data_IF_953167558238
#
_entry.id   IF_953167558238
#
_cell.length_a   1.000
_cell.length_b   1.000
_cell.length_c   1.000
_cell.angle_alpha   90.00
_cell.angle_beta   90.00
_cell.angle_gamma   90.00
#
_symmetry.space_group_name_H-M   'P 1'
#
loop_
_entity.id
_entity.type
_entity.pdbx_description
1 polymer ?
#
# COMPACT_ATOMS: atom_id res chain seq x y z
N UNK A 1 54.63 5.43 -27.75
CA UNK A 1 53.61 6.29 -27.77
C UNK A 1 52.06 5.57 -27.93
N UNK A 2 51.31 6.36 -27.77
CA UNK A 2 49.93 5.95 -27.92
C UNK A 2 49.90 5.72 -29.09
N UNK A 3 48.68 4.75 -29.14
CA UNK A 3 47.31 4.56 -30.04
C UNK A 3 46.27 3.32 -29.42
N UNK A 4 45.04 3.81 -29.55
CA UNK A 4 43.68 4.31 -28.99
C UNK A 4 42.84 2.94 -29.10
N UNK A 5 42.79 1.75 -28.33
CA UNK A 5 41.70 0.62 -28.73
C UNK A 5 40.63 0.80 -27.48
N UNK A 6 39.52 1.40 -28.60
CA UNK A 6 38.08 1.35 -27.94
C UNK A 6 37.59 0.10 -27.95
N UNK A 7 37.19 -0.35 -26.65
CA UNK A 7 36.50 -1.54 -26.57
C UNK A 7 35.27 -1.21 -26.04
N UNK A 8 34.29 -1.69 -26.94
CA UNK A 8 33.20 -0.93 -25.99
C UNK A 8 32.07 -2.69 -25.51
N UNK A 9 32.37 -2.17 -24.43
CA UNK A 9 31.77 -3.10 -23.24
C UNK A 9 30.36 -3.46 -23.42
N UNK A 10 29.31 -4.29 -24.26
CA UNK A 10 28.00 -4.25 -24.20
C UNK A 10 27.79 -4.92 -22.63
N UNK A 11 26.94 -3.58 -22.48
CA UNK A 11 25.99 -4.05 -20.94
C UNK A 11 25.03 -5.10 -21.60
N UNK A 12 24.64 -6.30 -21.37
CA UNK A 12 23.66 -7.59 -21.52
C UNK A 12 22.85 -6.81 -21.05
N UNK A 13 21.86 -6.05 -21.04
CA UNK A 13 20.61 -5.22 -20.95
C UNK A 13 19.89 -7.05 -21.39
N UNK A 14 18.96 -7.40 -19.78
CA UNK A 14 18.35 -8.79 -19.64
C UNK A 14 17.00 -8.24 -20.08
N UNK A 15 16.45 -8.51 -21.31
CA UNK A 15 15.03 -8.00 -22.12
C UNK A 15 14.18 -8.11 -20.47
N UNK A 16 13.77 -7.13 -20.38
CA UNK A 16 12.20 -7.44 -19.22
C UNK A 16 11.25 -8.04 -20.12
N UNK A 17 10.81 -8.87 -19.49
CA UNK A 17 9.49 -10.15 -20.15
C UNK A 17 8.85 -9.16 -19.34
N UNK A 18 7.99 -8.62 -19.51
CA UNK A 18 6.51 -8.43 -19.35
C UNK A 18 5.70 -9.77 -19.66
N UNK A 19 5.32 -10.56 -18.70
CA UNK A 19 4.66 -11.76 -18.66
C UNK A 19 2.62 -11.21 -19.05
N UNK A 20 3.51 -11.30 -20.56
CA UNK A 20 2.14 -11.30 -21.25
C UNK A 20 1.26 -12.72 -21.11
N UNK A 21 0.62 -12.94 -19.24
CA UNK A 21 -0.54 -13.46 -19.43
C UNK A 21 -1.62 -13.30 -20.32
N UNK A 22 -1.91 -14.40 -21.87
CA UNK A 22 -2.81 -14.13 -22.20
C UNK A 22 -4.22 -14.65 -21.80
N UNK A 23 -5.02 -14.12 -21.37
CA UNK A 23 -5.97 -14.82 -20.71
C UNK A 23 -6.41 -15.59 -21.48
N UNK A 24 -6.27 -16.92 -21.17
CA UNK A 24 -7.13 -18.19 -20.96
C UNK A 24 -8.43 -18.19 -20.51
N UNK A 25 -9.56 -18.04 -21.16
CA UNK A 25 -10.53 -17.78 -20.38
C UNK A 25 -10.62 -19.48 -20.12
N UNK A 26 -11.61 -19.29 -19.00
CA UNK A 26 -11.84 -21.38 -18.43
C UNK A 26 -12.13 -21.78 -19.70
N UNK A 27 -11.80 -22.33 -20.52
CA UNK A 27 -12.47 -23.33 -21.28
C UNK A 27 -13.05 -24.95 -20.04
N UNK A 28 -14.05 -24.28 -19.83
CA UNK A 28 -15.15 -25.14 -20.16
C UNK A 28 -15.51 -25.23 -21.81
N UNK A 29 -15.16 -26.51 -22.24
CA UNK A 29 -15.34 -26.92 -23.74
C UNK A 29 -16.55 -26.26 -23.03
N UNK A 30 -17.58 -25.73 -24.41
CA UNK A 30 -18.96 -26.21 -24.72
C UNK A 30 -18.59 -27.26 -25.30
N UNK A 31 -18.70 -28.56 -24.99
CA UNK A 31 -18.66 -29.79 -25.37
C UNK A 31 -20.42 -29.41 -26.28
N UNK A 32 -19.97 -28.72 -27.71
CA UNK A 32 -20.67 -29.41 -28.38
C UNK A 32 -20.81 -30.76 -29.04
N UNK A 33 -21.50 -31.26 -28.48
CA UNK A 33 -21.68 -33.19 -28.73
C UNK A 33 -21.29 -33.34 -29.90
N UNK A 34 -20.23 -33.58 -30.81
CA UNK A 34 -19.63 -34.42 -32.02
C UNK A 34 -20.75 -34.86 -32.32
N UNK A 35 -21.68 -34.57 -33.19
CA UNK A 35 -22.45 -35.12 -33.79
C UNK A 35 -22.15 -36.82 -33.97
N UNK A 36 -22.32 -37.83 -33.08
CA UNK A 36 -21.85 -39.01 -32.93
C UNK A 36 -21.64 -39.50 -34.64
N UNK A 37 -20.88 -40.10 -35.24
CA UNK A 37 -20.63 -40.14 -36.26
C UNK A 37 -20.94 -41.79 -36.24
N UNK A 38 -21.87 -41.82 -37.34
CA UNK A 38 -23.20 -42.87 -37.28
C UNK A 38 -22.21 -44.51 -36.42
N UNK A 39 -22.70 -44.18 -35.40
CA UNK A 39 -21.86 -45.67 -34.59
C UNK A 39 -22.39 -46.80 -35.21
N UNK A 40 -21.63 -47.39 -35.86
CA UNK A 40 -21.88 -49.06 -36.86
C UNK A 40 -22.41 -50.08 -35.98
N UNK A 41 -23.48 -49.84 -34.96
CA UNK A 41 -24.36 -51.10 -34.45
C UNK A 41 -26.02 -50.95 -35.03
N UNK A 42 -25.97 -49.85 -36.33
CA UNK A 42 -27.22 -50.01 -36.93
C UNK A 42 -26.62 -50.33 -38.30
N UNK A 43 -27.17 -51.77 -38.84
CA UNK A 43 -27.14 -52.07 -40.40
C UNK A 43 -27.81 -50.68 -41.20
N UNK A 44 -26.93 -50.55 -42.02
CA UNK A 44 -26.58 -49.35 -42.97
C UNK A 44 -26.81 -50.19 -44.38
N UNK A 45 -27.43 -50.00 -45.65
CA UNK A 45 -27.50 -50.25 -46.60
C UNK A 45 -25.67 -49.81 -47.42
N UNK A 46 -25.69 -50.82 -48.10
CA UNK A 46 -24.94 -50.65 -49.27
C UNK A 46 -24.64 -48.98 -49.93
N UNK A 47 -25.55 -49.07 -50.22
CA UNK A 47 -25.96 -47.65 -51.00
C UNK A 47 -25.58 -46.07 -50.41
N UNK A 48 -26.16 -46.49 -48.68
CA UNK A 48 -26.11 -45.43 -47.67
C UNK A 48 -24.39 -45.27 -47.56
N UNK A 49 -23.67 -46.10 -47.38
CA UNK A 49 -22.35 -45.87 -46.66
C UNK A 49 -21.65 -44.99 -47.60
N UNK A 50 -21.61 -43.44 -47.01
CA UNK A 50 -21.04 -42.44 -47.55
C UNK A 50 -19.22 -42.11 -47.80
N UNK A 51 -19.02 -41.96 -49.21
CA UNK A 51 -17.36 -42.79 -49.12
C UNK A 51 -16.77 -41.98 -47.82
N UNK A 52 -15.60 -41.89 -47.48
CA UNK A 52 -14.47 -41.23 -46.37
C UNK A 52 -14.55 -39.82 -46.40
N UNK A 53 -14.51 -39.28 -48.16
CA UNK A 53 -14.12 -38.15 -48.05
C UNK A 53 -15.45 -37.20 -48.35
N UNK A 54 -16.41 -37.84 -48.48
CA UNK A 54 -18.14 -37.57 -48.46
C UNK A 54 -18.49 -36.87 -47.06
N UNK A 55 -18.29 -38.29 -46.12
CA UNK A 55 -18.47 -37.91 -44.69
C UNK A 55 -17.64 -36.99 -44.04
N UNK A 56 -15.74 -36.43 -44.78
CA UNK A 56 -14.64 -35.40 -44.22
C UNK A 56 -16.06 -34.44 -44.95
N UNK A 57 -16.57 -34.21 -45.93
CA UNK A 57 -17.09 -33.30 -46.51
C UNK A 57 -18.55 -32.41 -46.05
N UNK A 58 -19.18 -33.77 -44.80
CA UNK A 58 -20.84 -33.35 -44.39
C UNK A 58 -20.19 -32.84 -43.20
N UNK A 59 -19.28 -32.81 -42.96
CA UNK A 59 -18.26 -31.77 -41.36
C UNK A 59 -18.42 -30.84 -42.18
N UNK A 60 -19.34 -29.71 -41.06
CA UNK A 60 -19.33 -28.04 -41.33
C UNK A 60 -17.72 -27.91 -41.31
N UNK A 61 -17.16 -27.00 -41.72
CA UNK A 61 -15.78 -26.67 -41.43
C UNK A 61 -15.73 -25.60 -40.27
N UNK A 62 -14.71 -25.39 -39.05
CA UNK A 62 -14.96 -25.18 -37.93
C UNK A 62 -14.78 -23.67 -38.39
N UNK A 63 -15.88 -23.52 -37.67
CA UNK A 63 -16.49 -21.71 -38.01
C UNK A 63 -15.37 -21.04 -37.66
N UNK A 64 -14.32 -20.05 -38.47
CA UNK A 64 -13.40 -19.44 -38.51
C UNK A 64 -13.76 -18.36 -38.01
N UNK A 65 -12.56 -17.48 -36.63
CA UNK A 65 -12.91 -16.40 -35.93
C UNK A 65 -11.91 -15.16 -37.33
N UNK A 66 -10.97 -15.15 -37.96
CA UNK A 66 -10.11 -15.02 -38.33
C UNK A 66 -10.57 -13.53 -39.04
N UNK A 67 -12.03 -13.55 -39.67
CA UNK A 67 -12.66 -12.30 -40.35
C UNK A 67 -13.40 -11.42 -39.09
N UNK A 68 -13.45 -12.32 -37.70
CA UNK A 68 -13.63 -10.96 -36.87
C UNK A 68 -12.57 -10.22 -36.48
N UNK A 69 -12.95 -8.64 -36.46
CA UNK A 69 -11.62 -7.64 -36.29
C UNK A 69 -11.38 -8.14 -35.12
N UNK A 70 -9.98 -8.56 -34.61
CA UNK A 70 -8.92 -8.11 -33.65
C UNK A 70 -9.10 -6.90 -32.38
N UNK A 71 -9.73 -7.03 -31.71
CA UNK A 71 -9.85 -5.65 -30.90
C UNK A 71 -8.43 -6.17 -30.52
N UNK A 72 -7.50 -5.45 -30.13
CA UNK A 72 -6.37 -5.10 -29.07
C UNK A 72 -6.86 -4.22 -28.45
N UNK A 73 -7.18 -4.77 -26.89
CA UNK A 73 -7.27 -4.74 -25.49
C UNK A 73 -5.81 -4.62 -24.93
N UNK A 74 -5.02 -3.79 -24.80
CA UNK A 74 -4.29 -3.38 -23.85
C UNK A 74 -4.64 -2.81 -22.67
N UNK A 75 -5.05 -3.86 -21.73
CA UNK A 75 -6.27 -3.68 -21.05
C UNK A 75 -5.40 -4.27 -19.77
N UNK A 76 -4.58 -3.51 -18.57
CA UNK A 76 -3.78 -3.90 -17.35
C UNK A 76 -5.34 -4.55 -16.53
N UNK A 77 -4.22 -5.75 -15.97
CA UNK A 77 -5.26 -5.84 -14.28
C UNK A 77 -5.71 -4.91 -13.56
N UNK A 78 -6.42 -4.51 -13.07
CA UNK A 78 -6.85 -2.98 -12.06
C UNK A 78 -5.65 -3.45 -11.17
N UNK A 79 -5.32 -4.90 -10.17
CA UNK A 79 -3.82 -4.84 -9.59
C UNK A 79 -2.53 -4.31 -9.99
N UNK A 80 -2.46 -4.24 -11.16
CA UNK A 80 -1.44 -3.52 -11.88
C UNK A 80 -1.35 -2.12 -12.11
N UNK A 81 -2.42 -1.84 -11.73
CA UNK A 81 -2.42 -0.24 -11.23
C UNK A 81 -2.77 0.23 -10.36
N UNK A 82 -1.73 0.57 -9.46
CA UNK A 82 -0.98 0.92 -8.36
C UNK A 82 -1.08 2.71 -8.38
N UNK A 83 -2.29 2.61 -7.75
CA UNK A 83 -2.86 4.45 -7.45
C UNK A 83 -3.35 4.72 -5.64
N UNK A 84 -3.11 5.80 -5.44
CA UNK A 84 -3.44 5.46 -4.04
C UNK A 84 -4.21 6.46 -3.64
N UNK A 85 -4.57 7.58 -4.49
CA UNK A 85 -5.62 8.30 -4.16
C UNK A 85 -7.01 8.69 -4.69
N UNK A 86 -7.18 7.44 -5.87
CA UNK A 86 -8.52 6.96 -6.20
C UNK A 86 -9.42 6.12 -5.74
N UNK A 87 -10.52 6.83 -5.61
CA UNK A 87 -11.93 5.72 -5.35
C UNK A 87 -12.58 5.75 -6.88
N UNK A 88 -13.22 4.96 -7.24
CA UNK A 88 -14.24 4.87 -8.83
C UNK A 88 -15.22 5.10 -8.05
N UNK A 89 -15.92 6.02 -8.68
CA UNK A 89 -17.44 6.21 -8.44
C UNK A 89 -18.16 5.91 -10.43
N UNK A 90 -20.00 5.93 -10.00
CA UNK A 90 -20.38 5.99 -10.84
C UNK A 90 -20.31 6.91 -12.23
N UNK A 91 -20.33 8.25 -11.73
CA UNK A 91 -19.00 9.38 -12.73
C UNK A 91 -18.14 8.83 -13.03
N UNK A 92 -17.41 8.32 -12.62
CA UNK A 92 -16.28 8.03 -13.57
C UNK A 92 -16.86 7.02 -14.72
N UNK A 93 -16.33 6.10 -14.26
CA UNK A 93 -17.51 4.66 -15.11
C UNK A 93 -18.54 5.70 -16.44
N UNK A 94 -19.24 6.81 -16.16
CA UNK A 94 -19.66 7.56 -17.24
C UNK A 94 -19.35 8.42 -18.55
N UNK A 95 -18.05 8.71 -17.89
CA UNK A 95 -17.32 9.68 -17.86
C UNK A 95 -16.32 9.19 -19.04
N UNK A 96 -15.93 7.79 -18.58
CA UNK A 96 -15.22 6.68 -19.20
C UNK A 96 -15.63 6.17 -20.38
N UNK A 97 -17.08 6.31 -19.97
CA UNK A 97 -17.52 5.45 -21.82
C UNK A 97 -18.16 6.43 -22.63
N UNK A 98 -18.48 7.83 -22.52
CA UNK A 98 -18.78 8.80 -23.30
C UNK A 98 -17.57 9.59 -23.99
N UNK A 99 -16.48 9.66 -22.96
CA UNK A 99 -14.99 10.25 -23.53
C UNK A 99 -14.34 9.58 -25.15
N UNK A 100 -14.27 10.34 -25.95
CA UNK A 100 -13.42 10.09 -27.09
C UNK A 100 -12.21 8.83 -27.27
N UNK A 101 -11.53 9.00 -25.85
CA UNK A 101 -10.62 7.91 -25.98
C UNK A 101 -10.75 6.83 -24.90
N UNK A 102 -12.01 6.84 -23.81
CA UNK A 102 -12.67 5.55 -23.61
C UNK A 102 -11.92 5.23 -21.84
N UNK A 103 -11.16 6.34 -21.54
CA UNK A 103 -9.84 5.95 -20.44
C UNK A 103 -11.02 5.87 -19.08
N UNK A 104 -10.12 4.84 -18.42
CA UNK A 104 -10.64 4.70 -16.63
C UNK A 104 -9.08 4.90 -16.42
N UNK A 105 -8.46 4.77 -16.75
CA UNK A 105 -7.02 5.06 -15.99
C UNK A 105 -6.26 5.74 -16.92
N UNK A 106 -5.11 6.69 -15.92
CA UNK A 106 -4.30 7.43 -16.28
C UNK A 106 -4.46 7.78 -18.15
N UNK A 107 -2.93 8.80 -18.83
CA UNK A 107 -3.22 9.05 -20.04
C UNK A 107 -2.95 8.47 -20.94
N UNK A 108 -2.39 6.58 -20.49
CA UNK A 108 -1.66 5.71 -21.27
C UNK A 108 -2.45 4.73 -21.63
N UNK A 109 -3.80 4.73 -21.32
CA UNK A 109 -4.64 3.49 -21.62
C UNK A 109 -5.45 3.62 -22.66
N UNK A 110 -5.61 4.05 -23.60
CA UNK A 110 -6.66 4.26 -24.92
C UNK A 110 -7.33 2.94 -25.15
N UNK A 111 -8.67 2.63 -25.19
CA UNK A 111 -9.36 1.34 -25.92
C UNK A 111 -9.44 2.40 -27.35
N UNK A 112 -9.03 1.77 -27.91
CA UNK A 112 -9.08 2.22 -29.46
C UNK A 112 -10.06 0.89 -30.46
N UNK A 113 -11.35 1.32 -30.75
CA UNK A 113 -11.78 0.46 -31.63
C UNK A 113 -11.73 0.78 -32.95
N UNK A 114 -10.97 0.38 -33.57
CA UNK A 114 -10.91 0.63 -35.14
C UNK A 114 -12.05 -0.09 -35.76
N UNK A 115 -13.00 0.88 -36.39
CA UNK A 115 -14.23 0.44 -37.06
C UNK A 115 -13.23 0.30 -38.38
N UNK A 116 -13.41 -1.05 -38.49
CA UNK A 116 -13.00 -1.45 -40.12
C UNK A 116 -14.08 -0.22 -40.79
N UNK A 117 -13.67 -0.13 -42.25
CA UNK A 117 -14.43 0.73 -43.14
C UNK A 117 -14.11 2.62 -42.80
N UNK A 118 -13.42 3.12 -43.47
CA UNK A 118 -13.53 4.44 -43.71
C UNK A 118 -14.86 4.45 -44.28
N UNK A 119 -15.26 5.56 -43.92
CA UNK A 119 -16.32 6.45 -44.56
C UNK A 119 -16.87 7.29 -43.58
N UNK A 120 -17.35 8.41 -43.73
CA UNK A 120 -17.62 9.68 -43.04
C UNK A 120 -19.10 10.09 -42.38
N UNK A 121 -18.97 8.61 -42.10
CA UNK A 121 -20.60 8.67 -40.73
C UNK A 121 -20.26 8.64 -39.75
N UNK A 122 -19.22 9.76 -39.56
CA UNK A 122 -19.12 10.88 -38.31
C UNK A 122 -20.05 10.76 -37.34
N UNK A 123 -20.90 10.30 -36.64
CA UNK A 123 -22.39 10.33 -36.23
C UNK A 123 -22.69 10.11 -35.21
N UNK A 124 -23.14 8.26 -34.85
CA UNK A 124 -23.32 7.76 -34.26
C UNK A 124 -22.23 7.40 -33.24
N UNK A 125 -21.50 7.90 -32.13
CA UNK A 125 -21.05 7.24 -31.14
C UNK A 125 -21.67 6.11 -30.24
N UNK A 126 -21.78 4.75 -31.22
CA UNK A 126 -22.78 3.47 -30.33
C UNK A 126 -21.49 3.44 -29.26
N UNK A 127 -22.49 3.13 -28.09
CA UNK A 127 -22.78 3.06 -27.17
C UNK A 127 -22.06 1.26 -26.42
N UNK A 128 -21.23 0.63 -26.52
CA UNK A 128 -20.77 -0.13 -26.54
C UNK A 128 -20.95 -1.16 -24.87
N UNK A 129 -21.78 -1.50 -24.58
CA UNK A 129 -22.06 -2.20 -23.10
C UNK A 129 -21.63 -3.20 -22.84
N UNK A 130 -20.57 -4.30 -23.76
CA UNK A 130 -19.32 -5.02 -22.74
C UNK A 130 -18.66 -4.24 -22.20
N UNK A 131 -18.31 -2.95 -22.47
CA UNK A 131 -16.99 -1.96 -21.66
C UNK A 131 -17.50 -1.45 -20.50
N UNK A 132 -19.00 -1.57 -20.31
CA UNK A 132 -19.60 -1.07 -19.26
C UNK A 132 -19.63 -2.26 -18.07
N UNK A 133 -19.73 -3.58 -18.73
CA UNK A 133 -19.48 -4.44 -17.99
C UNK A 133 -18.19 -4.62 -17.27
N UNK A 134 -17.00 -4.29 -18.32
CA UNK A 134 -15.17 -4.22 -17.77
C UNK A 134 -15.45 -3.45 -16.81
N UNK A 135 -15.75 -2.21 -17.23
CA UNK A 135 -15.44 -0.89 -16.19
C UNK A 135 -16.13 -1.19 -14.79
N UNK A 136 -17.24 -1.63 -14.72
CA UNK A 136 -18.16 -1.85 -13.91
C UNK A 136 -17.14 -3.33 -12.86
N UNK A 137 -16.92 -4.92 -13.10
CA UNK A 137 -16.01 -5.26 -12.56
C UNK A 137 -14.42 -4.76 -11.99
N UNK A 138 -14.04 -4.03 -12.75
CA UNK A 138 -12.72 -2.88 -12.49
C UNK A 138 -13.05 -1.80 -11.10
N UNK A 139 -14.06 -1.33 -11.65
CA UNK A 139 -14.47 -0.47 -10.26
C UNK A 139 -14.61 -1.04 -9.07
N UNK A 140 -15.44 -2.47 -8.57
CA UNK A 140 -15.62 -3.47 -7.59
C UNK A 140 -14.25 -4.09 -7.34
N UNK A 141 -12.87 -4.47 -7.99
CA UNK A 141 -12.08 -5.16 -7.93
C UNK A 141 -11.23 -3.41 -7.19
N UNK A 142 -10.67 -2.64 -8.40
CA UNK A 142 -10.19 -1.19 -7.08
C UNK A 142 -10.55 -0.89 -6.44
N UNK A 143 -12.10 -0.45 -5.95
CA UNK A 143 -12.53 -0.40 -4.98
C UNK A 143 -12.36 -1.11 -3.42
N UNK A 144 -12.69 -2.71 -3.97
CA UNK A 144 -11.97 -3.25 -2.74
C UNK A 144 -10.35 -3.31 -2.17
N UNK A 145 -9.39 -2.69 -2.72
CA UNK A 145 -8.20 -2.35 -2.35
C UNK A 145 -8.90 -1.67 -0.96
N UNK A 146 -10.05 -0.95 -0.90
CA UNK A 146 -10.45 0.25 0.20
C UNK A 146 -10.66 -0.79 0.95
N UNK A 147 -10.30 -1.46 2.08
CA UNK A 147 -11.00 -2.12 2.87
C UNK A 147 -11.79 -1.40 4.19
N UNK A 148 -12.48 -1.70 4.61
CA UNK A 148 -12.73 -1.39 5.80
C UNK A 148 -12.25 -1.43 7.07
N UNK A 149 -11.68 -0.17 7.60
CA UNK A 149 -10.18 -0.81 8.88
C UNK A 149 -11.07 -0.11 9.74
N UNK A 150 -10.91 -1.22 10.82
CA UNK A 150 -10.58 -0.34 12.96
C UNK A 150 -10.46 0.81 13.15
N UNK A 151 -10.25 1.66 13.88
CA UNK A 151 -8.98 2.60 14.85
C UNK A 151 -8.84 1.23 15.84
N UNK A 152 -7.09 1.05 15.86
CA UNK A 152 -6.42 0.60 17.09
C UNK A 152 -6.68 1.11 18.11
N UNK A 153 -7.14 0.24 19.04
CA UNK A 153 -7.94 0.38 20.36
C UNK A 153 -7.25 0.83 21.38
N UNK A 154 -7.31 1.96 22.01
CA UNK A 154 -6.08 2.54 22.85
C UNK A 154 -6.03 1.35 24.14
N UNK A 155 -4.74 1.30 24.35
CA UNK A 155 -5.02 -0.12 25.19
C UNK A 155 -5.00 -0.13 26.54
N UNK A 156 -6.22 -0.83 26.59
CA UNK A 156 -6.78 -0.46 28.27
C UNK A 156 -5.40 -1.23 29.01
N UNK A 157 -5.15 -0.37 30.04
CA UNK A 157 -4.17 -0.28 30.86
C UNK A 157 -3.97 -1.58 31.71
N UNK A 158 -3.46 -3.04 31.18
CA UNK A 158 -4.30 -4.14 31.39
C UNK A 158 -3.49 -5.58 30.81
N UNK A 159 -2.32 -5.67 29.85
CA UNK A 159 -1.91 -6.84 29.06
C UNK A 159 -1.05 -6.92 29.92
N UNK A 160 -0.12 -6.32 31.16
CA UNK A 160 1.22 -7.13 32.04
C UNK A 160 1.12 -8.23 32.22
N UNK A 161 1.82 -9.23 32.30
CA UNK A 161 1.63 -10.80 32.95
C UNK A 161 2.24 -10.34 34.10
N UNK A 162 1.79 -10.28 34.96
CA UNK A 162 1.33 -10.21 36.50
C UNK A 162 2.27 -11.34 37.03
N UNK A 163 3.42 -11.22 37.40
CA UNK A 163 4.33 -12.04 38.24
C UNK A 163 3.66 -12.45 39.33
N UNK A 164 3.97 -13.15 39.94
CA UNK A 164 3.42 -13.80 41.26
C UNK A 164 3.99 -13.06 42.55
N UNK A 165 3.25 -12.77 43.63
CA UNK A 165 4.00 -12.24 44.11
C UNK A 165 4.52 -12.81 45.61
N UNK A 166 4.84 -14.26 45.23
CA UNK A 166 6.26 -14.77 45.45
C UNK A 166 7.25 -15.24 44.68
N UNK A 167 7.06 -15.32 43.34
CA UNK A 167 7.81 -15.01 42.69
C UNK A 167 8.81 -13.88 42.73
N UNK A 168 7.97 -12.73 42.67
CA UNK A 168 8.71 -10.93 42.70
C UNK A 168 9.32 -11.00 44.19
N UNK A 169 9.15 -11.70 44.99
CA UNK A 169 10.37 -11.53 46.26
C UNK A 169 11.50 -12.33 46.30
N UNK A 170 11.15 -13.05 45.47
CA UNK A 170 11.99 -14.00 45.40
C UNK A 170 13.23 -13.58 44.11
N UNK A 171 12.61 -13.38 42.86
CA UNK A 171 13.51 -11.98 42.31
C UNK A 171 14.37 -10.90 42.95
N UNK A 172 13.47 -9.90 43.51
CA UNK A 172 14.05 -8.72 44.50
C UNK A 172 15.50 -9.12 45.15
N UNK A 173 14.77 -10.02 46.37
CA UNK A 173 16.81 -10.80 47.24
C UNK A 173 17.72 -10.97 46.36
N UNK A 174 17.17 -11.71 45.39
CA UNK A 174 18.29 -12.33 44.41
C UNK A 174 19.22 -11.04 43.46
N UNK A 175 18.12 -9.88 42.91
CA UNK A 175 18.63 -9.01 42.05
C UNK A 175 19.15 -7.60 43.35
N UNK A 176 19.13 -7.86 44.26
CA UNK A 176 19.42 -6.88 45.39
C UNK A 176 20.88 -7.17 45.53
N UNK A 177 21.78 -8.35 45.16
CA UNK A 177 22.89 -8.88 45.61
C UNK A 177 23.50 -9.34 44.12
N UNK A 178 22.96 -8.73 43.15
CA UNK A 178 23.63 -9.54 41.87
C UNK A 178 24.46 -8.01 41.49
N UNK A 179 25.44 -7.93 40.79
CA UNK A 179 26.65 -6.62 40.45
C UNK A 179 26.16 -6.49 39.34
N UNK A 180 25.30 -7.45 38.02
CA UNK A 180 25.19 -7.00 37.09
C UNK A 180 24.02 -7.76 36.62
N UNK A 181 23.21 -7.70 35.48
CA UNK A 181 22.25 -8.28 34.57
C UNK A 181 22.20 -9.80 34.70
N UNK A 182 23.82 -10.06 33.84
CA UNK A 182 23.98 -11.69 33.62
C UNK A 182 23.97 -12.31 34.93
N UNK A 183 24.59 -11.63 35.69
CA UNK A 183 24.63 -12.29 36.75
C UNK A 183 23.10 -13.22 37.39
N UNK A 184 22.22 -12.07 37.60
CA UNK A 184 21.35 -12.22 38.01
C UNK A 184 20.64 -13.04 36.88
N UNK A 185 20.70 -13.46 35.73
CA UNK A 185 20.03 -14.41 35.03
C UNK A 185 20.60 -15.73 35.42
N UNK A 186 21.88 -15.79 35.82
CA UNK A 186 22.63 -17.30 36.19
C UNK A 186 22.39 -17.59 37.81
N UNK A 187 22.20 -16.49 38.89
CA UNK A 187 22.04 -17.02 40.03
C UNK A 187 20.46 -17.26 40.26
N UNK A 188 19.46 -16.92 39.46
CA UNK A 188 18.16 -17.68 39.04
C UNK A 188 17.82 -18.92 38.58
N UNK A 189 19.26 -19.01 37.74
CA UNK A 189 19.37 -20.61 36.89
C UNK A 189 17.82 -19.98 35.80
N UNK A 190 17.36 -19.18 35.03
CA UNK A 190 16.84 -18.49 34.30
C UNK A 190 16.95 -19.51 33.27
N UNK A 191 18.34 -19.64 32.79
CA UNK A 191 18.61 -20.07 31.37
C UNK A 191 18.22 -21.45 31.06
N UNK A 192 18.90 -22.40 31.72
CA UNK A 192 18.80 -23.81 32.01
C UNK A 192 17.14 -24.55 32.74
N UNK A 193 16.13 -23.45 33.46
CA UNK A 193 14.94 -23.85 33.92
C UNK A 193 14.46 -23.42 32.28
N UNK A 194 14.74 -22.21 31.34
CA UNK A 194 13.86 -21.71 30.31
C UNK A 194 14.12 -23.33 29.52
N UNK A 195 15.58 -23.85 29.17
CA UNK A 195 15.99 -24.90 28.23
C UNK A 195 14.74 -26.32 28.68
N UNK A 196 14.88 -26.69 30.46
CA UNK A 196 13.73 -27.30 30.61
C UNK A 196 12.44 -26.99 30.24
N UNK A 197 11.69 -26.05 30.24
CA UNK A 197 10.67 -25.69 29.74
C UNK A 197 10.47 -25.78 28.09
N UNK A 198 11.40 -25.38 27.44
CA UNK A 198 11.05 -25.90 26.24
C UNK A 198 11.30 -27.01 25.83
N UNK A 199 11.76 -27.66 26.01
CA UNK A 199 12.46 -29.63 26.31
C UNK A 199 11.02 -29.67 26.43
N UNK A 200 9.76 -29.70 27.13
CA UNK A 200 8.86 -30.10 27.93
C UNK A 200 9.13 -31.11 29.24
N UNK A 201 10.32 -30.81 29.76
CA UNK A 201 10.81 -31.79 30.87
C UNK A 201 10.32 -31.30 31.91
N UNK A 202 9.40 -30.55 32.15
CA UNK A 202 8.70 -29.72 33.71
C UNK A 202 7.71 -30.11 33.71
N UNK A 203 7.22 -30.85 34.86
CA UNK A 203 5.60 -30.81 35.58
C UNK A 203 5.10 -29.25 35.40
N UNK A 204 3.89 -29.83 34.93
CA UNK A 204 2.60 -28.23 35.32
C UNK A 204 2.82 -27.32 36.37
N UNK A 205 2.98 -28.06 37.33
CA UNK A 205 2.84 -27.96 38.97
C UNK A 205 4.79 -27.44 39.45
N UNK A 206 5.55 -27.94 38.74
CA UNK A 206 6.97 -27.54 39.03
C UNK A 206 7.03 -26.13 37.87
N UNK A 207 6.17 -26.11 37.04
CA UNK A 207 6.75 -24.70 36.30
C UNK A 207 5.73 -23.43 36.97
N UNK A 208 4.92 -23.52 37.75
CA UNK A 208 4.47 -22.41 38.27
C UNK A 208 5.30 -21.85 39.51
N UNK A 209 6.24 -22.29 39.63
CA UNK A 209 7.44 -21.96 40.70
C UNK A 209 8.98 -21.93 40.09
N UNK A 210 9.07 -21.76 38.88
CA UNK A 210 10.01 -22.15 38.66
C UNK A 210 10.72 -20.65 37.64
N UNK A 211 11.64 -19.84 38.09
CA UNK A 211 12.08 -18.54 37.49
C UNK A 211 12.98 -18.98 35.76
N UNK A 212 11.69 -18.25 34.69
CA UNK A 212 12.44 -18.44 33.04
C UNK A 212 13.37 -17.27 32.88
N UNK A 213 13.54 -17.10 31.96
CA UNK A 213 14.05 -15.79 31.10
C UNK A 213 13.11 -15.45 30.98
N UNK A 214 11.75 -16.11 30.52
CA UNK A 214 10.65 -14.89 30.07
C UNK A 214 10.03 -13.91 31.45
N UNK A 215 10.17 -14.76 32.87
CA UNK A 215 9.21 -14.45 33.43
C UNK A 215 10.35 -12.97 34.43
N UNK A 216 11.85 -13.47 34.46
CA UNK A 216 13.04 -12.54 34.56
C UNK A 216 13.08 -11.58 34.28
N UNK A 217 13.09 -11.64 32.59
CA UNK A 217 13.52 -10.69 31.73
C UNK A 217 11.82 -9.54 31.91
N UNK A 218 10.47 -10.06 31.89
CA UNK A 218 9.37 -9.31 32.75
C UNK A 218 9.43 -8.37 33.91
N UNK A 219 10.21 -9.04 34.89
CA UNK A 219 10.34 -8.57 36.34
C UNK A 219 11.06 -7.17 35.92
N UNK A 220 12.78 -7.54 35.28
CA UNK A 220 13.81 -5.99 35.23
C UNK A 220 12.42 -5.19 34.52
N UNK A 221 12.03 -5.76 33.37
CA UNK A 221 11.11 -4.08 32.75
C UNK A 221 10.40 -3.66 33.32
N UNK A 222 9.69 -4.64 34.74
CA UNK A 222 9.11 -3.45 35.53
C UNK A 222 9.30 -2.87 36.73
N UNK A 223 11.20 -3.14 36.59
CA UNK A 223 11.54 -2.08 37.69
C UNK A 223 11.70 -0.81 37.13
N UNK A 224 11.59 0.25 37.58
CA UNK A 224 11.71 1.88 37.39
C UNK A 224 13.26 1.77 37.06
N UNK A 225 14.11 1.76 37.88
CA UNK A 225 15.54 1.82 38.03
C UNK A 225 16.46 1.16 36.60
N UNK A 226 15.88 0.26 36.16
CA UNK A 226 16.00 -0.62 34.89
C UNK A 226 15.59 0.53 34.01
N UNK A 227 14.48 0.77 34.20
CA UNK A 227 14.34 1.71 32.50
C UNK A 227 14.69 3.17 32.72
N UNK A 228 15.01 3.31 34.50
CA UNK A 228 15.10 5.10 34.27
C UNK A 228 16.63 5.08 33.63
N UNK A 229 17.45 4.18 34.22
CA UNK A 229 19.20 3.21 33.49
C UNK A 229 18.93 2.72 31.76
N UNK A 230 20.03 4.14 31.34
CA UNK A 230 19.81 3.65 29.73
C UNK A 230 21.06 2.76 29.93
N UNK A 231 22.10 2.49 30.64
CA UNK A 231 23.26 1.38 30.33
C UNK A 231 22.37 -0.34 30.80
N UNK A 232 21.71 0.21 31.85
CA UNK A 232 20.88 -1.40 32.38
C UNK A 232 20.10 -2.07 31.30
N UNK A 233 19.07 -0.83 30.74
CA UNK A 233 18.18 -1.23 29.54
C UNK A 233 19.06 -1.87 28.62
N UNK A 234 19.90 -1.21 28.39
CA UNK A 234 20.95 -1.74 26.76
C UNK A 234 21.67 -3.11 27.07
N UNK A 235 21.99 -3.63 28.36
CA UNK A 235 22.54 -4.68 28.45
C UNK A 235 21.51 -5.44 28.90
N UNK A 236 20.49 -5.41 29.12
CA UNK A 236 18.91 -6.15 29.01
C UNK A 236 18.63 -6.39 27.79
N UNK A 237 18.72 -5.41 26.94
CA UNK A 237 18.38 -5.73 25.26
C UNK A 237 19.09 -6.78 24.49
N UNK A 238 20.60 -6.76 24.96
CA UNK A 238 21.61 -7.18 24.42
C UNK A 238 21.29 -8.48 24.96
N UNK A 239 20.98 -8.76 26.19
CA UNK A 239 21.33 -10.02 26.72
C UNK A 239 20.06 -10.76 26.27
N UNK A 240 18.51 -9.88 25.63
CA UNK A 240 17.42 -10.74 25.26
C UNK A 240 18.20 -11.04 24.17
N UNK A 241 18.68 -10.29 22.76
CA UNK A 241 19.40 -10.57 21.87
C UNK A 241 19.87 -11.91 21.66
N UNK A 242 21.01 -11.82 22.44
CA UNK A 242 21.88 -12.91 22.73
C UNK A 242 21.04 -14.74 22.60
N UNK A 243 20.08 -14.69 23.82
CA UNK A 243 19.40 -15.94 24.00
C UNK A 243 17.78 -15.77 23.30
N UNK A 244 17.47 -15.13 22.35
CA UNK A 244 16.16 -14.95 22.01
C UNK A 244 15.22 -16.37 21.81
N UNK A 245 16.41 -17.54 21.36
CA UNK A 245 16.10 -18.69 21.07
C UNK A 245 15.44 -19.50 22.56
N UNK A 246 16.01 -19.32 23.79
CA UNK A 246 15.46 -19.46 24.94
C UNK A 246 14.03 -19.02 25.41
N UNK A 247 13.52 -18.01 24.53
CA UNK A 247 12.14 -17.53 25.07
C UNK A 247 10.91 -18.62 24.86
N UNK A 248 9.81 -18.55 25.49
CA UNK A 248 8.84 -19.03 24.82
C UNK A 248 8.32 -17.72 24.02
N UNK A 249 7.32 -18.55 22.94
CA UNK A 249 6.83 -17.51 21.50
C UNK A 249 5.73 -16.24 22.67
N UNK A 250 5.44 -16.95 23.71
CA UNK A 250 4.40 -16.08 24.90
C UNK A 250 5.25 -14.94 25.56
N UNK A 251 6.24 -15.36 26.21
CA UNK A 251 7.12 -14.52 26.74
C UNK A 251 7.87 -13.83 26.08
N UNK A 252 8.38 -13.88 24.78
CA UNK A 252 9.10 -12.84 24.25
C UNK A 252 7.85 -11.85 23.45
N UNK A 253 6.28 -12.43 22.68
CA UNK A 253 5.69 -11.50 22.81
C UNK A 253 5.15 -10.78 23.54
N UNK A 254 5.07 -10.63 25.09
CA UNK A 254 4.88 -9.87 26.78
C UNK A 254 6.31 -9.27 26.99
N UNK A 255 7.18 -9.75 26.33
CA UNK A 255 8.65 -8.88 26.57
C UNK A 255 8.59 -7.45 25.12
N UNK A 256 8.17 -8.02 24.27
CA UNK A 256 8.06 -6.80 23.01
C UNK A 256 6.32 -5.68 23.71
N UNK A 257 5.88 -6.37 23.77
CA UNK A 257 4.62 -5.33 23.91
C UNK A 257 5.08 -4.68 25.15
N UNK A 258 5.71 -5.18 26.50
CA UNK A 258 7.24 -3.81 27.41
C UNK A 258 7.11 -2.78 27.05
N UNK A 259 8.91 -3.76 25.77
CA UNK A 259 9.73 -3.10 25.80
C UNK A 259 8.97 -1.52 24.61
N UNK A 260 7.78 -2.24 23.69
CA UNK A 260 7.39 -1.34 22.38
C UNK A 260 6.69 -0.37 23.54
N UNK A 261 5.90 0.04 24.59
CA UNK A 261 5.54 0.59 25.57
C UNK A 261 6.29 1.99 26.25
N UNK A 262 7.47 1.12 26.80
CA UNK A 262 8.38 1.66 27.25
C UNK A 262 9.17 2.91 26.16
N UNK A 263 9.67 2.53 25.24
CA UNK A 263 10.37 2.81 24.32
C UNK A 263 9.37 3.84 23.66
N UNK A 264 8.14 3.84 23.32
CA UNK A 264 7.75 4.45 22.91
C UNK A 264 6.83 5.59 23.55
N UNK A 265 7.00 5.61 25.04
CA UNK A 265 6.32 6.74 25.71
C UNK A 265 7.76 7.41 26.17
N UNK A 266 9.17 7.35 25.60
CA UNK A 266 9.93 7.97 26.20
C UNK A 266 10.48 8.90 24.82
N UNK A 267 9.79 9.97 25.11
CA UNK A 267 10.54 10.76 23.82
C UNK A 267 11.84 11.75 24.00
N UNK A 268 12.46 11.22 25.12
CA UNK A 268 13.54 11.82 25.63
C UNK A 268 14.97 11.24 24.89
N UNK A 269 15.10 10.04 24.41
CA UNK A 269 15.99 9.79 24.05
C UNK A 269 15.96 8.77 23.06
N UNK A 270 15.98 10.43 22.10
CA UNK A 270 15.35 9.88 19.98
C UNK A 270 17.44 9.50 19.78
N UNK A 271 18.63 9.44 20.32
CA UNK A 271 20.00 8.82 19.77
C UNK A 271 19.73 7.92 20.66
N UNK A 272 19.05 6.62 21.33
CA UNK A 272 19.19 6.03 21.88
C UNK A 272 18.27 4.95 21.15
N UNK A 273 17.19 4.62 20.44
CA UNK A 273 16.78 4.15 19.08
C UNK A 273 17.47 3.09 18.41
N UNK A 274 18.58 3.69 17.94
CA UNK A 274 18.96 3.19 16.97
C UNK A 274 19.26 1.45 17.62
N UNK A 275 19.98 1.03 18.63
CA UNK A 275 20.08 0.10 19.02
C UNK A 275 19.03 -0.86 19.36
N UNK A 276 18.01 -0.46 19.97
CA UNK A 276 16.87 -1.09 19.74
C UNK A 276 15.98 -1.64 18.44
N UNK A 277 16.42 -0.42 17.18
CA UNK A 277 16.05 -1.21 16.16
C UNK A 277 17.05 -1.87 15.36
N UNK A 278 18.30 -1.95 16.06
CA UNK A 278 18.60 -3.47 15.62
C UNK A 278 18.30 -5.07 15.64
N UNK A 279 17.72 -4.51 17.38
CA UNK A 279 17.49 -6.06 17.85
C UNK A 279 16.08 -5.96 17.24
N UNK A 280 15.11 -5.03 17.22
CA UNK A 280 13.91 -5.15 16.40
C UNK A 280 13.91 -6.01 15.01
N UNK A 281 14.82 -5.49 14.54
CA UNK A 281 15.21 -5.97 12.73
C UNK A 281 15.83 -7.26 12.91
N UNK A 282 16.65 -7.88 13.63
CA UNK A 282 17.41 -9.16 14.09
C UNK A 282 16.21 -10.28 14.17
N UNK A 283 15.09 -9.70 15.42
CA UNK A 283 13.96 -10.42 15.60
C UNK A 283 12.80 -10.48 14.30
N UNK A 284 12.68 -9.94 13.53
CA UNK A 284 11.92 -9.73 12.49
C UNK A 284 12.57 -10.41 11.45
N UNK A 285 13.50 -10.88 10.98
CA UNK A 285 14.48 -11.88 10.24
C UNK A 285 14.36 -12.91 10.77
N UNK A 286 14.33 -13.43 12.25
CA UNK A 286 14.80 -14.27 12.47
C UNK A 286 13.28 -15.10 13.54
N UNK A 287 12.56 -14.72 13.48
CA UNK A 287 11.14 -14.60 14.28
C UNK A 287 9.42 -14.90 13.34
N UNK A 288 9.73 -14.38 12.10
CA UNK A 288 8.74 -13.98 11.35
C UNK A 288 7.67 -14.38 11.36
N UNK A 289 7.58 -16.09 11.90
CA UNK A 289 6.19 -16.33 11.49
C UNK A 289 5.41 -16.79 12.28
N UNK A 290 5.39 -16.37 13.66
CA UNK A 290 5.13 -17.28 15.41
C UNK A 290 4.60 -16.15 15.75
N UNK A 291 5.47 -15.27 15.94
CA UNK A 291 5.37 -14.15 16.97
C UNK A 291 4.89 -12.77 17.56
N UNK A 292 5.30 -12.52 15.88
CA UNK A 292 5.34 -11.07 15.81
C UNK A 292 3.67 -11.34 14.88
N UNK A 293 2.91 -12.14 14.13
CA UNK A 293 1.78 -12.17 13.92
C UNK A 293 0.77 -12.22 15.24
N UNK A 294 0.90 -12.32 16.18
CA UNK A 294 0.36 -13.02 17.38
C UNK A 294 0.33 -11.59 18.00
N UNK A 295 1.34 -10.65 18.24
CA UNK A 295 0.97 -9.08 19.00
C UNK A 295 -0.04 -8.56 18.32
N UNK A 296 -0.56 -7.76 19.72
CA UNK A 296 -1.58 -6.97 19.84
C UNK A 296 -1.04 -6.04 18.76
N UNK A 297 -2.31 -5.44 17.93
CA UNK A 297 -2.01 -4.75 16.83
C UNK A 297 -1.63 -2.78 17.28
N UNK A 298 -1.63 -2.63 18.37
CA UNK A 298 -1.37 -1.43 19.15
C UNK A 298 -0.01 -1.39 19.48
N UNK A 299 0.56 -2.95 19.75
CA UNK A 299 2.01 -2.83 19.89
C UNK A 299 2.93 -2.94 18.53
N UNK A 300 1.95 -3.94 17.77
CA UNK A 300 2.66 -3.46 16.08
C UNK A 300 2.45 -2.13 15.61
N UNK A 301 1.90 -1.37 15.77
CA UNK A 301 1.66 -0.18 15.40
C UNK A 301 2.89 0.86 15.90
N UNK A 302 3.39 0.20 17.65
CA UNK A 302 4.50 1.58 18.83
C UNK A 302 5.54 0.91 17.70
N UNK A 303 5.72 -0.22 17.19
CA UNK A 303 7.24 -1.00 16.88
C UNK A 303 7.33 -0.58 15.24
N UNK A 304 5.76 -0.57 14.85
CA UNK A 304 6.14 -0.05 13.49
C UNK A 304 6.82 2.12 13.36
N UNK A 305 6.51 2.65 14.74
CA UNK A 305 6.55 4.00 14.42
C UNK A 305 7.91 4.20 14.86
N UNK A 306 8.67 3.39 15.71
CA UNK A 306 10.13 3.12 16.33
C UNK A 306 10.59 2.49 15.14
N UNK A 307 10.70 1.79 14.45
CA UNK A 307 11.53 1.43 13.29
C UNK A 307 11.39 2.78 12.07
N UNK A 308 10.15 2.86 11.66
CA UNK A 308 10.13 3.66 10.62
C UNK A 308 10.78 5.38 11.71
N UNK A 309 10.60 5.73 12.17
CA UNK A 309 11.40 6.51 12.79
C UNK A 309 12.95 6.97 12.86
N UNK A 310 13.54 5.57 13.16
CA UNK A 310 14.89 5.04 12.89
C UNK A 310 15.33 5.11 10.95
N UNK A 311 14.10 5.28 10.32
CA UNK A 311 14.79 4.90 8.93
C UNK A 311 14.54 3.63 8.52
N UNK A 312 14.02 2.87 9.11
CA UNK A 312 14.04 1.60 8.65
C UNK A 312 12.47 1.24 8.14
N UNK A 313 11.77 1.79 6.96
CA UNK A 313 10.75 1.93 6.27
C UNK A 313 10.86 0.29 5.62
N UNK A 314 11.60 -0.87 5.48
CA UNK A 314 10.95 -2.40 5.46
C UNK A 314 10.56 -2.81 6.49
N UNK A 315 11.26 -2.78 7.24
CA UNK A 315 10.43 -3.37 8.53
C UNK A 315 9.52 -2.68 9.39
N UNK A 316 9.67 -1.84 9.35
CA UNK A 316 8.07 -1.01 9.37
C UNK A 316 6.88 -1.18 8.42
N UNK A 317 7.16 -1.16 7.95
CA UNK A 317 6.34 -1.47 6.25
C UNK A 317 5.90 -3.14 6.43
N UNK A 318 6.14 -4.39 6.72
CA UNK A 318 6.21 -5.35 6.81
C UNK A 318 5.08 -5.47 8.27
N UNK A 319 5.40 -4.72 9.58
CA UNK A 319 4.27 -4.76 10.44
C UNK A 319 3.50 -4.07 9.94
N UNK A 320 3.02 -3.32 9.80
CA UNK A 320 2.01 -2.60 9.18
C UNK A 320 1.42 -3.00 8.23
N UNK A 321 1.71 -4.21 7.32
CA UNK A 321 1.03 -5.19 6.17
C UNK A 321 0.55 -5.73 6.93
N UNK A 322 1.08 -6.77 7.96
CA UNK A 322 0.42 -7.48 8.89
C UNK A 322 -1.07 -6.57 9.26
N UNK A 323 -0.91 -6.05 10.27
CA UNK A 323 -2.44 -4.94 10.61
C UNK A 323 -3.32 -4.70 9.64
N UNK A 324 -2.84 -4.21 8.60
CA UNK A 324 -3.86 -3.73 7.76
C UNK A 324 -4.77 -5.13 6.62
N UNK A 325 -3.65 -5.96 6.50
CA UNK A 325 -3.93 -6.86 5.54
C UNK A 325 -4.51 -8.35 6.16
N UNK A 326 -3.82 -8.91 7.51
CA UNK A 326 -4.57 -9.48 8.13
C UNK A 326 -5.38 -9.17 9.55
N UNK A 327 -5.28 -8.12 10.25
CA UNK A 327 -6.20 -7.35 11.25
C UNK A 327 -7.24 -6.62 10.81
N UNK A 328 -7.00 -5.96 9.66
CA UNK A 328 -8.03 -5.08 9.63
C UNK A 328 -8.12 -3.72 10.49
N UNK A 329 -7.02 -3.31 11.24
CA UNK A 329 -6.64 -2.26 11.62
C UNK A 329 -5.96 -1.10 11.20
N UNK A 330 -6.55 0.34 11.63
CA UNK A 330 -5.49 1.17 11.07
C UNK A 330 -4.54 1.68 11.82
N UNK A 331 -3.47 1.97 11.24
CA UNK A 331 -2.51 2.57 11.74
C UNK A 331 -2.58 4.01 12.45
N UNK A 332 -1.78 4.18 13.26
CA UNK A 332 -1.77 5.41 14.52
C UNK A 332 -1.83 6.20 13.12
N UNK A 333 -2.56 7.77 13.43
CA UNK A 333 -2.17 9.58 12.88
C UNK A 333 -0.15 9.59 13.64
N UNK A 334 -0.11 9.21 14.81
CA UNK A 334 1.45 9.82 14.70
C UNK A 334 2.09 8.38 13.88
N UNK A 335 1.91 7.46 13.69
CA UNK A 335 2.99 6.09 12.85
C UNK A 335 2.57 6.89 11.43
N UNK A 336 1.27 6.86 10.54
CA UNK A 336 1.24 7.61 9.23
C UNK A 336 2.02 9.04 9.21
N UNK A 337 1.69 9.91 10.35
CA UNK A 337 2.12 11.17 10.03
C UNK A 337 3.87 10.92 9.69
N UNK A 338 5.03 9.86 10.37
CA UNK A 338 6.18 9.59 10.21
C UNK A 338 6.73 8.80 9.23
N UNK A 339 5.53 8.19 9.07
CA UNK A 339 6.15 7.67 7.31
C UNK A 339 5.87 8.77 6.57
N UNK A 340 4.88 9.72 6.65
CA UNK A 340 5.15 10.60 5.12
C UNK A 340 6.12 11.60 5.39
N UNK A 341 6.06 11.97 6.70
CA UNK A 341 7.39 12.98 7.20
C UNK A 341 9.11 12.41 6.36
N UNK A 342 9.30 11.15 6.67
CA UNK A 342 10.78 10.02 5.90
C UNK A 342 10.24 10.79 4.71
N UNK A 343 8.75 10.44 3.80
CA UNK A 343 9.37 10.49 2.67
C UNK A 343 9.13 11.48 2.01
N UNK A 344 8.87 12.50 2.64
CA UNK A 344 9.32 14.25 2.19
C UNK A 344 10.66 14.57 2.71
N UNK A 345 11.22 14.04 3.81
CA UNK A 345 12.56 14.02 4.19
C UNK A 345 13.73 13.54 3.41
N UNK A 346 13.53 12.20 3.64
CA UNK A 346 14.78 11.39 2.77
C UNK A 346 14.36 10.68 1.56
N UNK A 347 13.48 10.95 1.01
CA UNK A 347 13.45 9.91 0.08
C UNK A 347 12.58 10.99 -1.23
N UNK A 348 12.69 12.02 -1.57
CA UNK A 348 12.75 12.78 -2.17
C UNK A 348 13.15 12.38 -3.74
N UNK A 349 14.19 11.42 -3.91
CA UNK A 349 14.93 11.34 -5.18
C UNK A 349 14.70 9.81 -5.36
N UNK A 350 13.57 9.46 -5.16
CA UNK A 350 12.96 7.88 -5.86
C UNK A 350 11.52 8.57 -6.91
N UNK A 351 12.29 7.50 -7.56
CA UNK A 351 10.96 7.42 -8.76
C UNK A 351 9.34 7.37 -7.97
N UNK A 352 8.11 7.83 -8.81
CA UNK A 352 6.87 8.24 -9.05
C UNK A 352 6.22 6.35 -8.47
N UNK A 353 6.73 5.43 -9.76
CA UNK A 353 6.68 4.29 -9.42
C UNK A 353 6.94 3.54 -8.22
N UNK A 354 8.48 3.94 -8.05
CA UNK A 354 8.91 3.17 -6.75
C UNK A 354 7.80 4.06 -5.10
N UNK A 355 7.79 4.66 -5.14
CA UNK A 355 6.38 5.26 -4.01
C UNK A 355 5.52 4.70 -3.89
N UNK A 356 5.00 4.91 -5.29
CA UNK A 356 3.39 4.32 -5.56
C UNK A 356 3.77 2.88 -5.11
N UNK A 357 4.60 1.73 -5.87
CA UNK A 357 4.84 0.19 -5.30
C UNK A 357 5.12 0.24 -3.75
N UNK A 358 5.80 1.18 -3.23
CA UNK A 358 6.46 1.17 -1.76
C UNK A 358 5.00 1.20 -0.56
N UNK A 359 4.10 2.45 -1.23
CA UNK A 359 2.92 2.59 -0.21
C UNK A 359 1.84 2.10 -0.39
N UNK A 360 1.53 1.54 -1.43
CA UNK A 360 0.17 0.97 -1.89
C UNK A 360 -0.79 0.34 -1.14
N UNK A 361 0.38 -0.08 -0.32
CA UNK A 361 -0.43 -0.77 0.86
C UNK A 361 -1.20 -0.05 2.06
N UNK A 362 -0.81 1.34 2.21
CA UNK A 362 -1.70 2.25 3.03
C UNK A 362 -3.07 2.75 2.86
N UNK A 363 -3.60 2.72 1.11
CA UNK A 363 -4.36 2.80 0.29
C UNK A 363 -5.87 2.96 1.28
N UNK A 364 -5.96 1.62 1.94
CA UNK A 364 -6.93 1.54 3.05
C UNK A 364 -6.76 2.30 4.48
N UNK A 365 -6.01 2.63 4.62
CA UNK A 365 -5.31 3.92 5.66
C UNK A 365 -6.19 5.46 5.41
N UNK A 366 -5.12 5.58 4.30
CA UNK A 366 -5.21 7.01 4.11
C UNK A 366 -7.12 7.13 3.78
N UNK A 367 -7.36 6.09 3.28
CA UNK A 367 -8.95 6.47 3.37
C UNK A 367 -10.25 5.93 4.66
N UNK A 368 -9.25 5.63 5.04
CA UNK A 368 -10.00 5.49 6.59
C UNK A 368 -9.79 6.89 7.48
N UNK A 369 -8.68 7.07 7.96
CA UNK A 369 -8.36 8.67 8.26
C UNK A 369 -8.34 9.77 7.82
N UNK A 370 -8.50 9.97 6.51
CA UNK A 370 -8.06 11.04 5.55
C UNK A 370 -6.98 11.49 5.13
N UNK A 371 -7.10 12.76 4.83
CA UNK A 371 -5.63 13.36 3.86
C UNK A 371 -5.42 14.31 5.38
N UNK A 372 -3.89 14.09 5.87
CA UNK A 372 -3.85 15.31 6.37
C UNK A 372 -2.16 16.19 6.06
N UNK A 373 -1.73 17.02 6.81
CA UNK A 373 -0.73 17.84 6.11
C UNK A 373 0.64 16.99 6.31
N UNK A 374 0.93 16.31 6.87
CA UNK A 374 2.32 15.30 6.46
C UNK A 374 1.84 14.60 5.09
N UNK A 375 0.86 14.19 4.99
CA UNK A 375 0.36 13.21 3.74
C UNK A 375 0.12 13.78 2.59
N UNK A 376 0.09 14.93 2.45
CA UNK A 376 -0.79 15.77 1.43
C UNK A 376 0.40 16.26 0.50
N UNK A 377 1.54 16.50 0.85
CA UNK A 377 3.03 16.88 -0.13
C UNK A 377 3.31 15.33 -0.77
N UNK A 378 3.22 14.35 -0.37
CA UNK A 378 3.48 13.25 -0.50
C UNK A 378 2.71 12.88 -1.72
N UNK A 379 1.12 12.93 -1.49
CA UNK A 379 0.48 12.25 -2.67
C UNK A 379 -0.16 13.23 -3.35
N UNK A 380 0.33 14.44 -3.49
CA UNK A 380 0.40 15.70 -4.54
C UNK A 380 1.49 15.11 -5.68
N UNK A 381 2.98 14.38 -4.99
CA UNK A 381 3.63 14.29 -6.24
C UNK A 381 3.62 13.39 -7.07
N UNK A 382 2.81 12.01 -5.99
CA UNK A 382 2.50 10.98 -6.75
C UNK A 382 1.41 10.97 -7.85
N UNK A 383 0.41 11.70 -7.55
CA UNK A 383 -0.81 12.26 -8.80
C UNK A 383 -0.09 12.34 -9.79
N UNK A 384 -0.45 11.85 -11.02
CA UNK A 384 0.02 11.83 -12.61
C UNK A 384 -0.62 12.92 -13.62
N UNK A 385 -1.99 13.21 -13.19
CA UNK A 385 -3.00 13.46 -14.16
C UNK A 385 -3.88 14.60 -13.47
N UNK A 386 -4.62 15.51 -14.04
CA UNK A 386 -6.06 15.98 -13.77
C UNK A 386 -6.94 15.13 -12.91
N UNK A 387 -7.36 13.70 -13.34
CA UNK A 387 -8.40 13.32 -12.87
C UNK A 387 -7.87 12.48 -11.70
N UNK A 388 -6.69 12.00 -11.60
CA UNK A 388 -6.54 11.77 -10.05
C UNK A 388 -6.04 13.12 -9.19
N UNK A 389 -5.74 14.23 -9.74
CA UNK A 389 -5.25 15.32 -9.03
C UNK A 389 -7.21 15.29 -8.57
N UNK A 390 -8.07 15.68 -9.46
CA UNK A 390 -9.69 15.87 -8.84
C UNK A 390 -9.78 14.78 -7.26
N UNK A 391 -9.24 13.31 -7.96
CA UNK A 391 -9.50 12.63 -6.90
C UNK A 391 -9.00 12.70 -5.19
N UNK A 392 -7.66 13.11 -5.93
CA UNK A 392 -6.84 13.88 -4.06
C UNK A 392 -7.50 14.87 -3.20
N UNK A 393 -8.36 16.18 -4.45
CA UNK A 393 -8.92 17.18 -3.72
C UNK A 393 -10.14 16.63 -3.14
N UNK A 394 -10.70 15.71 -3.75
CA UNK A 394 -12.13 14.94 -3.56
C UNK A 394 -11.59 14.07 -2.18
N UNK A 395 -10.55 13.40 -2.23
CA UNK A 395 -10.31 12.71 -0.97
C UNK A 395 -9.52 13.33 0.04
N UNK A 396 -9.15 14.54 0.23
CA UNK A 396 -9.11 15.60 1.05
C UNK A 396 -10.29 15.90 2.01
N UNK A 397 -11.58 15.91 1.14
CA UNK A 397 -12.68 16.23 1.82
C UNK A 397 -12.89 17.66 2.32
N UNK A 398 -13.48 17.18 3.28
CA UNK A 398 -13.79 18.78 4.54
C UNK A 398 -12.95 19.35 5.40
N UNK A 399 -11.47 18.60 5.63
CA UNK A 399 -9.84 19.46 5.85
C UNK A 399 -9.61 20.50 5.04
N UNK A 400 -10.08 21.57 5.96
CA UNK A 400 -10.28 22.51 5.29
C UNK A 400 -8.42 23.18 5.36
N UNK A 401 -7.71 22.82 6.49
CA UNK A 401 -6.25 22.72 7.41
C UNK A 401 -5.33 22.67 5.97
N UNK A 402 -5.60 21.46 5.08
CA UNK A 402 -4.39 21.17 4.23
C UNK A 402 -4.73 21.63 3.25
N UNK A 403 -6.40 22.20 2.60
CA UNK A 403 -6.44 23.24 1.41
C UNK A 403 -5.87 24.46 1.79
N UNK A 404 -5.98 24.81 3.15
CA UNK A 404 -5.41 26.26 3.19
C UNK A 404 -3.74 26.20 3.68
N UNK A 405 -3.28 25.36 3.59
CA UNK A 405 -2.02 24.89 4.04
C UNK A 405 -1.26 25.34 2.70
N UNK A 406 -1.64 24.23 1.68
CA UNK A 406 -0.80 23.94 0.19
C UNK A 406 -1.24 24.66 -0.83
N UNK A 407 -2.35 25.99 -0.93
CA UNK A 407 -2.87 26.09 -1.52
C UNK A 407 -1.93 26.93 -3.16
N UNK A 408 -1.02 27.30 -2.75
CA UNK A 408 0.16 27.77 -3.55
C UNK A 408 0.79 26.51 -4.54
N UNK A 409 1.00 24.97 -4.03
CA UNK A 409 1.49 23.93 -4.43
C UNK A 409 0.53 23.09 -4.96
N UNK A 410 -0.61 23.28 -4.87
CA UNK A 410 -2.16 22.45 -5.59
C UNK A 410 -2.14 23.62 -6.81
N UNK A 411 -2.07 24.64 -6.43
CA UNK A 411 -2.18 25.56 -7.82
C UNK A 411 -1.49 25.69 -8.85
N UNK A 412 0.24 25.17 -8.54
CA UNK A 412 1.32 25.10 -9.22
C UNK A 412 1.32 23.93 -9.74
N UNK A 413 0.84 22.73 -9.21
CA UNK A 413 0.84 21.37 -9.59
C UNK A 413 -0.41 21.21 -11.16
N UNK A 414 -2.07 21.98 -10.21
CA UNK A 414 -2.90 22.10 -11.57
C UNK A 414 -2.65 22.78 -12.43
N UNK A 415 -1.20 23.65 -12.45
CA UNK A 415 -0.62 24.42 -14.35
C UNK A 415 0.28 23.05 -15.10
N UNK A 416 0.82 22.37 -13.99
CA UNK A 416 1.83 21.43 -14.70
C UNK A 416 1.38 20.76 -15.53
N UNK A 417 -0.05 19.84 -14.70
CA UNK A 417 -0.83 19.24 -15.60
C UNK A 417 -1.59 20.11 -16.68
N UNK A 418 -2.12 21.16 -16.84
CA UNK A 418 -2.48 21.96 -17.74
C UNK A 418 -1.52 22.18 -19.06
N UNK A 419 0.10 22.61 -18.88
CA UNK A 419 0.78 23.00 -19.88
C UNK A 419 1.18 21.85 -20.37
N UNK A 420 0.88 19.93 -19.83
CA UNK A 420 1.22 18.73 -20.53
C UNK A 420 -0.04 18.60 -21.51
N UNK A 421 -1.24 18.93 -21.74
CA UNK A 421 -2.53 19.06 -22.34
C UNK A 421 -2.12 19.98 -23.83
N UNK A 422 -1.54 20.16 -23.99
CA UNK A 422 -1.28 21.36 -25.21
C UNK A 422 -0.84 21.07 -26.40
N UNK A 423 -1.92 20.28 -27.43
CA UNK A 423 -2.19 19.94 -28.34
C UNK A 423 -2.88 20.76 -29.82
N UNK A 424 -3.85 22.05 -29.13
CA UNK A 424 -4.71 22.68 -29.91
C UNK A 424 -4.62 23.99 -28.94
N UNK A 425 -4.11 25.21 -29.51
CA UNK A 425 -3.82 26.52 -28.52
C UNK A 425 -5.29 27.15 -28.66
N UNK A 426 -5.96 27.16 -29.13
CA UNK A 426 -7.38 27.44 -29.08
C UNK A 426 -8.30 27.06 -27.99
N UNK A 427 -8.51 25.74 -28.54
CA UNK A 427 -9.33 24.89 -27.78
C UNK A 427 -7.99 24.91 -25.99
N UNK A 428 -7.21 24.54 -26.06
CA UNK A 428 -6.47 24.67 -24.29
C UNK A 428 -6.78 25.52 -24.06
N UNK A 429 -6.47 27.37 -24.69
CA UNK A 429 -7.36 28.48 -23.77
C UNK A 429 -8.34 28.00 -22.87
N UNK A 430 -9.13 27.80 -23.77
CA UNK A 430 -10.73 27.64 -23.20
C UNK A 430 -10.64 26.52 -22.06
N UNK A 431 -10.80 25.78 -22.17
CA UNK A 431 -10.03 24.20 -21.50
C UNK A 431 -9.46 24.70 -19.85
N UNK A 432 -8.17 25.46 -20.61
CA UNK A 432 -7.47 26.01 -19.14
C UNK A 432 -8.32 26.74 -18.47
N UNK A 433 -9.04 28.15 -18.85
CA UNK A 433 -10.22 28.54 -18.18
C UNK A 433 -10.74 27.89 -17.24
N UNK A 434 -11.83 27.11 -18.13
CA UNK A 434 -12.93 26.61 -17.38
C UNK A 434 -12.09 25.61 -16.08
N UNK A 435 -11.39 24.82 -16.26
CA UNK A 435 -10.53 24.01 -15.40
C UNK A 435 -9.79 24.92 -13.99
N UNK A 436 -9.20 25.89 -14.57
CA UNK A 436 -9.10 27.18 -13.39
C UNK A 436 -10.49 27.42 -12.71
N UNK A 437 -11.05 27.88 -13.16
CA UNK A 437 -12.29 28.61 -12.95
C UNK A 437 -13.18 27.15 -11.67
N UNK A 438 -13.03 26.07 -12.25
CA UNK A 438 -13.73 25.32 -11.30
C UNK A 438 -12.89 24.70 -10.15
N UNK A 439 -11.31 25.12 -10.47
CA UNK A 439 -10.83 24.94 -8.99
C UNK A 439 -10.71 26.06 -8.17
N UNK A 440 -11.35 27.64 -8.47
CA UNK A 440 -11.24 28.14 -7.90
C UNK A 440 -12.72 28.11 -7.02
N UNK A 441 -13.95 27.87 -7.54
CA UNK A 441 -14.91 27.31 -7.20
C UNK A 441 -15.00 26.06 -6.25
N UNK A 442 -14.01 25.37 -6.37
CA UNK A 442 -14.20 23.66 -5.08
C UNK A 442 -13.66 24.80 -3.89
N UNK A 443 -12.74 25.98 -3.84
CA UNK A 443 -12.12 26.80 -2.83
C UNK A 443 -13.17 27.48 -2.47
N UNK A 444 -14.01 28.51 -2.88
CA UNK A 444 -15.24 28.95 -3.02
C UNK A 444 -16.18 28.24 -1.90
N UNK A 445 -16.28 26.92 -2.53
CA UNK A 445 -17.34 25.71 -2.18
C UNK A 445 -17.44 25.66 -0.36
N UNK A 446 -15.95 25.09 -0.34
CA UNK A 446 -14.96 24.67 0.86
C UNK A 446 -15.10 26.31 2.11
N UNK A 447 -15.50 27.18 1.54
CA UNK A 447 -15.07 28.70 2.19
C UNK A 447 -13.48 28.31 2.71
N UNK A 448 -12.81 28.27 1.77
CA UNK A 448 -11.26 28.49 2.05
C UNK A 448 -11.18 30.14 1.24
N UNK A 449 -10.57 31.12 2.06
CA UNK A 449 -9.97 32.00 1.60
C UNK A 449 -8.85 32.37 1.06
N UNK A 450 -8.35 32.67 0.05
CA UNK A 450 -7.36 32.51 -0.94
C UNK A 450 -5.83 33.25 -0.56
N UNK A 451 -5.16 33.05 -0.24
CA UNK A 451 -3.76 33.74 0.33
C UNK A 451 -3.17 34.52 -1.07
N UNK A 452 -2.75 35.69 -0.45
CA UNK A 452 -2.11 36.65 -1.29
C UNK A 452 -1.35 36.43 -2.32
N UNK A 453 -0.13 35.67 -2.35
CA UNK A 453 0.82 34.93 -3.13
C UNK A 453 -0.53 33.64 -4.35
N UNK A 454 -1.33 33.23 -3.64
CA UNK A 454 -2.65 32.41 -4.75
C UNK A 454 -2.85 33.26 -5.68
N UNK A 455 -3.64 34.85 -4.99
CA UNK A 455 -4.27 35.09 -5.68
C UNK A 455 -3.28 36.05 -6.84
N UNK A 456 -1.96 36.76 -6.28
CA UNK A 456 -0.79 37.20 -7.87
C UNK A 456 -0.73 36.13 -8.66
N UNK A 457 -0.47 34.79 -8.24
CA UNK A 457 -0.77 33.60 -9.42
C UNK A 457 -1.46 33.44 -10.21
N UNK A 458 -2.67 33.46 -9.71
CA UNK A 458 -3.76 33.42 -10.32
C UNK A 458 -4.04 34.56 -11.30
N UNK A 459 -4.26 36.01 -10.80
CA UNK A 459 -4.18 37.02 -11.66
C UNK A 459 -3.51 36.97 -12.76
N UNK A 460 -1.81 36.95 -12.17
CA UNK A 460 -1.24 36.40 -13.53
C UNK A 460 -1.73 35.33 -14.62
N UNK A 461 -2.24 34.26 -14.30
CA UNK A 461 -2.83 33.42 -15.08
C UNK A 461 -4.00 33.71 -15.69
N UNK A 462 -4.94 34.69 -15.20
CA UNK A 462 -5.81 34.87 -16.05
C UNK A 462 -5.43 35.80 -16.47
N UNK A 463 -5.14 37.22 -16.86
CA UNK A 463 -3.89 37.82 -17.63
C UNK A 463 -3.88 37.12 -18.82
N UNK A 464 -2.89 36.23 -18.51
CA UNK A 464 -2.38 35.62 -19.80
C UNK A 464 -3.83 34.97 -20.46
N UNK A 465 -4.75 34.41 -20.01
CA UNK A 465 -5.47 33.99 -20.46
C UNK A 465 -6.99 35.12 -20.90
N UNK A 466 -6.74 36.34 -21.29
CA UNK A 466 -7.17 37.34 -21.32
C UNK A 466 -8.89 37.05 -20.71
N UNK A 467 -8.85 36.55 -19.50
CA UNK A 467 -10.42 36.73 -18.88
C UNK A 467 -10.82 37.40 -17.63
N UNK A 468 -11.47 38.29 -18.31
CA UNK A 468 -11.48 39.53 -17.46
C UNK A 468 -13.23 39.78 -16.39
N UNK A 469 -13.54 38.48 -16.39
CA UNK A 469 -14.53 37.91 -15.30
C UNK A 469 -13.99 37.64 -14.32
N UNK A 470 -12.79 36.52 -14.61
CA UNK A 470 -12.42 35.96 -13.48
C UNK A 470 -11.17 36.96 -12.99
N UNK A 471 -10.68 37.76 -13.50
CA UNK A 471 -10.33 38.86 -12.82
C UNK A 471 -10.97 39.65 -11.74
N UNK A 472 -12.23 40.18 -12.37
CA UNK A 472 -12.93 40.89 -10.91
C UNK A 472 -13.36 40.16 -10.00
N UNK A 473 -13.79 38.88 -10.45
CA UNK A 473 -14.39 37.88 -9.34
C UNK A 473 -13.11 37.77 -8.04
N UNK A 474 -11.60 37.78 -8.34
CA UNK A 474 -10.67 37.52 -7.86
C UNK A 474 -9.55 39.00 -7.16
N UNK A 475 -10.66 39.95 -7.62
CA UNK A 475 -10.37 41.65 -6.88
C UNK A 475 -11.29 41.80 -5.72
N UNK A 476 -12.64 40.90 -6.09
CA UNK A 476 -13.58 40.93 -5.01
C UNK A 476 -13.22 40.19 -3.84
N UNK A 477 -12.38 39.06 -3.94
CA UNK A 477 -12.01 38.00 -2.83
C UNK A 477 -10.91 38.74 -2.19
#
# INVERSE_FOLDING_TARGET
MLRHTTTKRSIIRSPLRSIQRTYTTPKKPFVFQPYLPNDNSKYIFPQEKLTPEENQAAIPPRPTFDDISKKVFDIPNPEDVADLVTRLNKTDILISRFSKSRRLFNNSHTVVIKNKEGGDRAGVRQVVFPYLNVANSWTRLFNAQIKPLKDVAATKAGFGVSITKTLKAKLDSVYEKSNDIGEFFREVNALENSRLVLKGKVNPVELAGLITIDNATIYLLNRGDILDDFIELMQLITFIQSNVSMFTNKGLSDVLEKLARVVYNDSTRESDLHVLNDFLKGLIETQRDVSIAKLHPVTLDKLAYILIKEGDLASGFELLKIMIDEMSECPSEKTLAVIFNEYNQQHSGKSIEEMIRELCFLKPAIFHKGVDVNSFPVLLKIVRDLRDFQKLIDLVGDNKVVLDTFQLDIFKRFKQFQDQFSVDEYDSRQTRRLYLTQLIRVFQRKRINLNEETIKHLKNEFTLLKDPVNLTVLNNL
#
